data_IF_734518421672
#
_entry.id   IF_734518421672
#
_cell.length_a   1.000
_cell.length_b   1.000
_cell.length_c   1.000
_cell.angle_alpha   90.00
_cell.angle_beta   90.00
_cell.angle_gamma   90.00
#
_symmetry.space_group_name_H-M   'P 1'
#
loop_
_entity.id
_entity.type
_entity.pdbx_description
1 polymer ?
#
# COMPACT_ATOMS: atom_id res chain seq x y z
N UNK A 1 12.95 21.51 10.77
CA UNK A 1 13.78 20.59 9.33
C UNK A 1 12.01 19.57 8.95
N UNK A 2 11.52 19.55 7.89
CA UNK A 2 10.52 18.64 8.21
C UNK A 2 10.49 17.66 7.13
N UNK A 3 9.77 16.36 7.27
CA UNK A 3 9.81 15.34 5.95
C UNK A 3 8.66 15.23 5.67
N UNK A 4 8.22 15.57 4.40
CA UNK A 4 7.19 15.21 3.52
C UNK A 4 7.61 13.86 2.46
N UNK A 5 6.22 12.83 3.11
CA UNK A 5 6.17 11.70 2.15
C UNK A 5 4.83 11.64 1.63
N UNK A 6 4.71 11.68 0.47
CA UNK A 6 3.48 11.03 -0.26
C UNK A 6 3.79 9.40 -0.66
N UNK A 7 2.55 8.80 0.07
CA UNK A 7 2.32 7.69 -0.10
C UNK A 7 1.80 7.37 -1.45
N UNK A 8 2.02 6.23 -2.08
CA UNK A 8 1.09 5.30 -3.37
C UNK A 8 -0.49 5.30 -3.29
N UNK A 9 -1.46 5.22 -3.74
CA UNK A 9 -2.70 5.02 -3.83
C UNK A 9 -2.71 3.41 -3.33
N UNK A 10 -1.98 2.84 -3.31
CA UNK A 10 -2.23 1.16 -2.81
C UNK A 10 -2.20 1.39 -1.23
N UNK A 11 -3.53 0.72 -0.81
CA UNK A 11 -3.67 -0.11 0.49
C UNK A 11 -2.57 -0.66 0.82
N UNK A 12 -1.49 -0.07 0.93
CA UNK A 12 -0.70 -1.28 1.57
C UNK A 12 0.28 -0.61 2.93
N UNK A 13 0.01 -1.60 4.02
CA UNK A 13 1.20 -1.18 5.07
C UNK A 13 2.43 -0.46 4.91
N UNK A 14 2.79 0.59 4.96
CA UNK A 14 4.07 1.12 4.82
C UNK A 14 4.68 0.80 5.97
N UNK A 15 6.02 0.11 6.24
CA UNK A 15 6.85 -0.01 6.77
C UNK A 15 7.97 0.48 6.95
N UNK A 16 8.35 1.79 7.45
CA UNK A 16 9.17 2.84 7.33
C UNK A 16 10.22 1.84 8.39
N UNK A 17 11.74 1.42 8.31
CA UNK A 17 12.56 1.75 8.93
C UNK A 17 14.16 2.34 8.68
N UNK A 18 14.34 2.96 9.86
CA UNK A 18 14.96 3.92 9.82
C UNK A 18 16.37 3.77 10.96
N UNK A 19 17.58 3.57 9.87
CA UNK A 19 19.07 3.14 11.02
C UNK A 19 19.20 4.90 11.14
N UNK A 20 20.14 5.44 11.71
CA UNK A 20 20.57 5.88 12.51
C UNK A 20 22.29 5.72 13.05
N UNK A 21 23.36 6.74 12.44
CA UNK A 21 24.41 5.82 13.20
C UNK A 21 25.29 7.14 13.40
N UNK A 22 26.14 7.15 14.59
CA UNK A 22 27.03 8.46 14.88
C UNK A 22 28.34 7.85 14.18
N UNK A 23 29.29 9.08 14.13
CA UNK A 23 30.45 8.72 13.84
C UNK A 23 31.63 8.09 15.35
N UNK A 24 31.19 7.72 16.10
CA UNK A 24 31.41 6.96 17.39
C UNK A 24 30.90 5.67 17.06
N UNK A 25 30.43 5.00 15.95
CA UNK A 25 29.58 3.86 15.78
C UNK A 25 28.36 3.41 16.83
N UNK A 26 27.83 4.59 16.87
CA UNK A 26 26.51 4.28 17.61
C UNK A 26 25.73 4.26 16.75
N UNK A 27 24.57 3.21 17.25
CA UNK A 27 23.28 2.76 15.83
C UNK A 27 22.46 2.46 17.02
N UNK A 28 21.24 3.52 16.39
CA UNK A 28 19.39 3.12 16.39
C UNK A 28 18.55 2.88 15.67
N UNK A 29 17.90 2.22 15.74
CA UNK A 29 16.73 1.77 14.90
C UNK A 29 15.72 2.26 15.13
N UNK A 30 14.77 2.70 14.30
CA UNK A 30 13.28 3.22 14.33
C UNK A 30 12.63 2.87 13.45
N UNK A 31 11.54 2.19 14.07
CA UNK A 31 10.24 1.15 12.90
C UNK A 31 9.21 2.09 13.36
N UNK A 32 8.83 2.48 12.08
CA UNK A 32 7.65 3.72 12.16
C UNK A 32 6.43 2.69 10.98
N UNK A 33 5.13 2.51 11.19
CA UNK A 33 4.31 2.05 10.43
C UNK A 33 3.16 3.03 10.14
N UNK A 34 3.23 3.09 8.53
CA UNK A 34 1.91 4.06 8.07
C UNK A 34 1.09 3.08 7.64
N UNK A 35 -0.06 3.27 7.85
CA UNK A 35 -1.47 2.85 7.12
C UNK A 35 -2.33 3.51 6.19
N UNK A 36 -2.14 3.76 4.82
CA UNK A 36 -3.32 4.01 3.88
C UNK A 36 -4.19 2.86 3.25
N UNK A 37 -5.52 3.71 3.75
CA UNK A 37 -6.69 3.26 3.66
C UNK A 37 -7.58 4.12 2.80
N UNK A 38 -8.22 3.48 1.82
CA UNK A 38 -9.38 4.06 1.24
C UNK A 38 -10.48 3.80 1.44
N UNK A 39 -11.77 4.52 1.93
CA UNK A 39 -12.80 4.23 2.35
C UNK A 39 -13.66 3.03 1.72
N UNK A 40 -14.05 3.43 -0.16
CA UNK A 40 -14.10 2.50 -0.66
C UNK A 40 -13.24 1.98 -2.08
N UNK A 41 -13.07 0.85 -2.31
CA UNK A 41 -12.34 0.46 -3.34
C UNK A 41 -12.87 -0.29 -4.15
N UNK A 42 -12.45 -0.67 -5.40
CA UNK A 42 -12.89 -1.57 -6.21
C UNK A 42 -11.55 -2.16 -6.56
N UNK A 43 -11.24 -3.00 -6.47
CA UNK A 43 -9.84 -3.85 -7.05
C UNK A 43 -9.88 -4.77 -8.46
N UNK A 44 -9.58 -4.36 -9.55
CA UNK A 44 -10.46 -5.44 -10.86
C UNK A 44 -9.34 -6.39 -10.50
N UNK A 45 -9.38 -7.85 -10.97
CA UNK A 45 -8.94 -8.56 -11.09
C UNK A 45 -8.35 -9.46 -12.14
N UNK A 46 -8.11 -8.48 -13.33
CA UNK A 46 -7.36 -8.62 -14.41
C UNK A 46 -6.58 -10.54 -14.44
N UNK A 47 -7.60 -11.23 -15.68
CA UNK A 47 -6.16 -12.57 -16.24
C UNK A 47 -4.77 -12.17 -16.00
N UNK A 48 -3.77 -13.02 -15.60
CA UNK A 48 -2.28 -12.38 -15.67
C UNK A 48 -1.72 -13.03 -17.31
N UNK A 49 -2.68 -14.00 -18.17
CA UNK A 49 -2.59 -14.00 -19.52
C UNK A 49 -3.49 -14.03 -19.92
N UNK A 50 -3.68 -13.47 -21.28
CA UNK A 50 -4.37 -13.74 -22.02
C UNK A 50 -4.62 -14.06 -23.78
N UNK A 51 -4.77 -14.39 -24.86
CA UNK A 51 -4.46 -15.11 -25.58
C UNK A 51 -5.93 -14.24 -26.47
N UNK A 52 -5.53 -14.22 -28.20
CA UNK A 52 -6.28 -13.58 -29.17
C UNK A 52 -7.47 -14.79 -28.90
N UNK A 53 -8.73 -14.02 -28.66
CA UNK A 53 -10.04 -15.20 -29.07
C UNK A 53 -10.72 -15.58 -27.55
N UNK A 54 -9.86 -15.41 -26.54
CA UNK A 54 -10.53 -15.45 -25.30
C UNK A 54 -11.71 -15.02 -25.05
N UNK A 55 -12.41 -15.21 -24.28
CA UNK A 55 -13.64 -14.71 -23.83
C UNK A 55 -13.55 -14.54 -22.16
N UNK A 56 -13.40 -13.06 -21.72
CA UNK A 56 -12.92 -12.62 -20.17
C UNK A 56 -13.78 -12.56 -19.62
N UNK A 57 -13.83 -12.88 -18.45
CA UNK A 57 -14.99 -12.15 -17.35
C UNK A 57 -14.03 -11.33 -16.66
N UNK A 58 -14.28 -10.06 -16.42
CA UNK A 58 -13.94 -9.57 -15.78
C UNK A 58 -13.94 -8.57 -13.97
N UNK A 59 -13.89 -10.52 -13.52
CA UNK A 59 -14.52 -9.67 -11.46
C UNK A 59 -13.46 -8.57 -10.73
N UNK A 60 -14.35 -7.86 -10.50
CA UNK A 60 -13.96 -7.09 -9.80
C UNK A 60 -14.28 -7.37 -8.19
N UNK A 61 -13.38 -7.08 -7.36
CA UNK A 61 -13.70 -6.83 -5.98
C UNK A 61 -13.85 -5.60 -5.23
N UNK A 62 -15.26 -5.89 -4.69
CA UNK A 62 -15.39 -4.34 -4.09
C UNK A 62 -15.11 -4.15 -2.53
N UNK A 63 -14.32 -3.23 -1.99
CA UNK A 63 -14.35 -3.09 -0.74
C UNK A 63 -14.78 -1.83 0.16
N UNK A 64 -15.85 -1.89 0.74
CA UNK A 64 -16.44 -0.90 1.81
C UNK A 64 -16.29 -0.92 2.93
N UNK A 65 -15.57 -0.10 3.73
CA UNK A 65 -15.12 -0.13 4.80
C UNK A 65 -15.86 1.49 5.88
N UNK A 66 -16.91 1.88 4.96
CA UNK A 66 -17.66 2.98 5.80
C UNK A 66 -18.98 2.27 6.90
N UNK A 67 -18.70 2.89 7.94
CA UNK A 67 -19.39 2.25 8.78
C UNK A 67 -20.75 2.71 8.67
N UNK A 68 -22.35 1.75 8.26
CA UNK A 68 -23.37 2.07 8.18
C UNK A 68 -23.89 2.25 9.40
N UNK A 69 -24.74 3.51 9.91
CA UNK A 69 -25.27 4.44 10.78
C UNK A 69 -26.76 3.11 10.74
#
# INVERSE_FOLDING_TARGET
MSFKFTAPEALTRWKLQLLAHTKTLQSATKTLKAVTQKELMVVPNAPRFLREGDKIIFSSKISNLTEKY
#
